data_IF_579985597383
#
_entry.id   IF_579985597383
#
_cell.length_a   1.000
_cell.length_b   1.000
_cell.length_c   1.000
_cell.angle_alpha   90.00
_cell.angle_beta   90.00
_cell.angle_gamma   90.00
#
_symmetry.space_group_name_H-M   'P 1'
#
loop_
_entity.id
_entity.type
_entity.pdbx_description
1 polymer ?
#
# COMPACT_ATOMS: atom_id res chain seq x y z
N UNK A 1 -11.78 -7.85 -10.70
CA UNK A 1 -12.12 -6.82 -9.49
C UNK A 1 -12.07 -7.37 -8.08
N UNK A 2 -11.62 -7.42 -7.01
CA UNK A 2 -11.90 -7.52 -5.62
C UNK A 2 -10.91 -9.05 -5.82
N UNK A 3 -9.84 -8.85 -6.04
CA UNK A 3 -8.78 -10.35 -6.62
C UNK A 3 -8.43 -10.41 -4.83
N UNK A 4 -8.14 -11.81 -4.56
CA UNK A 4 -8.02 -11.92 -2.94
C UNK A 4 -8.53 -11.12 -2.01
N UNK A 5 -9.99 -10.76 -2.36
CA UNK A 5 -10.57 -9.56 -1.11
C UNK A 5 -10.84 -10.19 0.43
N UNK A 6 -10.95 -10.32 1.76
CA UNK A 6 -10.62 -11.13 2.74
C UNK A 6 -9.85 -12.23 2.69
N UNK A 7 -8.95 -12.32 2.43
CA UNK A 7 -7.86 -13.12 1.71
C UNK A 7 -7.23 -13.53 3.72
N UNK A 8 -7.44 -14.60 3.91
CA UNK A 8 -7.32 -14.73 4.84
C UNK A 8 -6.28 -16.33 5.16
N UNK A 9 -5.00 -15.85 5.12
CA UNK A 9 -3.85 -16.98 5.36
C UNK A 9 -3.24 -17.81 3.76
N UNK A 10 -4.05 -17.41 2.79
CA UNK A 10 -4.26 -17.88 1.51
C UNK A 10 -2.86 -16.97 0.60
N UNK A 11 -2.21 -17.60 -0.23
CA UNK A 11 -1.16 -17.02 -0.80
C UNK A 11 -1.68 -16.75 -2.66
N UNK A 12 -1.61 -16.05 -2.96
CA UNK A 12 -2.37 -15.63 -4.21
C UNK A 12 -1.54 -14.90 -5.51
N UNK A 13 -0.77 -15.04 -6.58
CA UNK A 13 -0.11 -14.67 -7.52
C UNK A 13 -1.06 -14.49 -8.75
N UNK A 14 -1.44 -13.31 -9.28
CA UNK A 14 -2.32 -12.98 -10.03
C UNK A 14 -1.03 -12.52 -11.05
N UNK A 15 -0.64 -13.67 -12.55
CA UNK A 15 0.48 -13.25 -14.29
C UNK A 15 -0.40 -11.85 -14.51
N UNK A 16 -0.80 -10.85 -14.27
CA UNK A 16 -0.92 -10.05 -15.02
C UNK A 16 -1.39 -8.46 -14.06
N UNK A 17 -2.35 -7.51 -14.90
CA UNK A 17 -2.69 -6.96 -13.84
C UNK A 17 -4.03 -7.08 -12.88
N UNK A 18 -4.50 -6.28 -11.80
CA UNK A 18 -5.62 -6.78 -10.99
C UNK A 18 -6.65 -5.05 -11.43
N UNK A 19 -7.78 -5.51 -11.47
CA UNK A 19 -8.75 -4.49 -11.40
C UNK A 19 -9.18 -4.21 -10.18
N UNK A 20 -10.45 -3.15 -9.94
CA UNK A 20 -10.16 -2.23 -8.31
C UNK A 20 -10.26 -3.59 -7.05
N UNK A 21 -10.10 -3.57 -6.28
CA UNK A 21 -9.91 -3.51 -5.17
C UNK A 21 -9.28 -4.93 -4.88
N UNK A 22 -8.16 -4.84 -5.27
CA UNK A 22 -7.72 -6.23 -5.06
C UNK A 22 -7.00 -6.27 -3.45
N UNK A 23 -7.03 -7.35 -2.60
CA UNK A 23 -6.70 -7.49 -1.62
C UNK A 23 -7.49 -6.65 -0.35
N UNK A 24 -8.67 -6.02 -1.06
CA UNK A 24 -9.61 -5.58 -0.04
C UNK A 24 -10.17 -6.47 1.42
N UNK A 25 -10.12 -5.81 2.40
CA UNK A 25 -10.35 -6.11 3.93
C UNK A 25 -9.41 -7.57 4.07
N UNK A 26 -8.41 -7.43 3.26
CA UNK A 26 -7.46 -8.91 3.44
C UNK A 26 -6.95 -8.97 5.42
N UNK A 27 -7.19 -9.87 5.49
CA UNK A 27 -6.94 -10.37 7.19
C UNK A 27 -5.78 -10.94 7.18
N UNK A 28 -4.94 -11.55 6.67
CA UNK A 28 -3.81 -12.21 6.67
C UNK A 28 -2.99 -13.24 4.92
N UNK A 29 -2.22 -13.41 5.14
CA UNK A 29 -1.86 -14.33 3.86
C UNK A 29 -0.66 -13.53 3.09
N UNK A 30 -0.93 -13.46 1.71
CA UNK A 30 0.19 -12.59 0.51
C UNK A 30 -0.67 -13.09 -0.53
N UNK A 31 -0.54 -11.68 -1.09
CA UNK A 31 -0.90 -11.21 -2.78
C UNK A 31 0.13 -10.67 -3.19
N UNK A 32 0.43 -11.36 -4.53
CA UNK A 32 1.32 -10.85 -5.45
C UNK A 32 1.09 -10.56 -6.80
N UNK A 33 0.89 -9.66 -7.32
CA UNK A 33 0.41 -9.14 -8.60
C UNK A 33 1.87 -8.82 -9.51
N UNK A 34 1.95 -9.10 -10.62
CA UNK A 34 2.84 -8.95 -11.64
C UNK A 34 2.51 -7.65 -12.61
N UNK A 35 1.31 -7.39 -12.67
CA UNK A 35 1.43 -6.18 -13.24
C UNK A 35 0.68 -5.00 -12.37
N UNK A 36 -0.39 -3.84 -12.82
CA UNK A 36 -0.64 -2.88 -12.66
C UNK A 36 -1.59 -3.29 -11.22
N UNK A 37 -2.09 -2.57 -10.82
CA UNK A 37 -3.29 -2.83 -9.23
C UNK A 37 -4.06 -1.34 -9.98
N UNK A 38 -5.56 -1.78 -10.33
CA UNK A 38 -6.46 -0.01 -10.08
C UNK A 38 -6.40 0.13 -9.13
N UNK A 39 -8.11 1.03 -8.46
CA UNK A 39 -8.14 1.76 -7.59
C UNK A 39 -8.28 1.16 -6.10
N UNK A 40 -7.70 1.73 -5.15
CA UNK A 40 -8.23 0.78 -3.84
C UNK A 40 -7.87 -0.50 -3.29
N UNK A 41 -6.82 -0.70 -4.05
CA UNK A 41 -5.67 -1.78 -3.71
C UNK A 41 -5.52 -1.73 -2.05
N UNK A 42 -5.38 -3.13 -1.68
CA UNK A 42 -5.13 -2.34 0.12
C UNK A 42 -6.43 -2.29 0.92
N UNK A 43 -7.76 -1.75 0.43
CA UNK A 43 -8.33 -1.16 0.62
C UNK A 43 -9.07 -1.55 2.00
N UNK A 44 -8.98 -1.03 3.25
CA UNK A 44 -9.35 -1.47 4.84
C UNK A 44 -8.49 -2.62 5.35
N UNK A 45 -7.50 -3.39 4.72
CA UNK A 45 -6.72 -4.45 4.93
C UNK A 45 -6.29 -4.27 6.55
N UNK A 46 -5.89 -5.66 6.87
CA UNK A 46 -6.20 -5.47 8.14
C UNK A 46 -4.30 -6.15 9.22
N UNK A 47 -3.97 -7.37 7.63
CA UNK A 47 -2.93 -8.06 7.86
C UNK A 47 -3.01 -8.14 7.04
N UNK A 48 -1.46 -9.36 6.57
CA UNK A 48 -0.60 -9.65 5.39
C UNK A 48 -0.26 -8.45 4.57
N UNK A 49 0.48 -9.10 3.58
CA UNK A 49 1.42 -8.81 2.33
C UNK A 49 0.56 -8.69 1.08
N UNK A 50 0.40 -7.42 0.76
CA UNK A 50 0.25 -7.13 -0.67
C UNK A 50 1.06 -6.63 -1.41
N UNK A 51 2.10 -7.53 -2.73
CA UNK A 51 2.91 -6.73 -3.58
C UNK A 51 2.55 -6.56 -5.28
N UNK A 52 2.82 -5.46 -5.45
CA UNK A 52 2.27 -4.86 -7.14
C UNK A 52 3.37 -4.75 -7.52
N UNK A 53 4.15 -5.50 -8.71
CA UNK A 53 5.54 -4.94 -9.34
C UNK A 53 5.07 -4.22 -10.10
N UNK A 54 3.79 -3.75 -10.80
CA UNK A 54 4.16 -2.36 -11.72
C UNK A 54 3.01 -1.54 -10.70
N UNK A 55 2.62 -0.22 -10.58
CA UNK A 55 1.92 0.53 -10.88
C UNK A 55 0.44 0.14 -9.60
N UNK A 56 0.23 1.07 -8.69
CA UNK A 56 -1.25 1.31 -7.84
C UNK A 56 -1.64 2.72 -8.36
N UNK A 57 -3.25 2.54 -8.73
CA UNK A 57 -4.02 4.04 -9.08
C UNK A 57 -4.18 4.35 -7.62
N UNK A 58 -5.07 5.13 -8.03
CA UNK A 58 -5.87 6.28 -6.99
C UNK A 58 -6.10 5.34 -5.72
N UNK A 59 -6.12 5.86 -4.25
CA UNK A 59 -6.85 5.26 -3.48
C UNK A 59 -5.83 4.13 -2.52
N UNK A 60 -4.65 3.89 -3.19
CA UNK A 60 -4.08 2.95 -2.68
C UNK A 60 -3.87 2.73 -1.11
N UNK A 61 -4.18 1.65 -0.66
CA UNK A 61 -4.38 1.53 0.63
C UNK A 61 -5.45 2.74 2.16
N UNK A 62 -6.22 3.08 1.04
CA UNK A 62 -7.49 3.50 1.67
C UNK A 62 -8.04 2.68 2.76
N UNK A 63 -8.12 3.74 4.11
CA UNK A 63 -8.72 3.43 5.05
C UNK A 63 -7.74 1.92 6.04
N UNK A 64 -6.72 1.51 5.46
CA UNK A 64 -6.06 0.38 5.81
C UNK A 64 -5.75 0.59 7.39
N UNK A 65 -5.48 -1.17 8.16
CA UNK A 65 -5.72 -1.07 9.41
C UNK A 65 -4.66 -1.94 10.06
N UNK A 66 -3.36 -2.51 9.13
CA UNK A 66 -2.63 -3.57 9.44
C UNK A 66 -1.61 -3.85 8.25
N UNK A 67 -2.66 -3.92 7.42
CA UNK A 67 -1.82 -4.62 6.26
C UNK A 67 -0.45 -4.03 5.73
N UNK A 68 0.32 -4.50 5.38
CA UNK A 68 1.58 -3.87 4.35
C UNK A 68 1.43 -4.50 2.72
N UNK A 69 1.84 -2.99 2.45
CA UNK A 69 1.71 -3.01 0.71
C UNK A 69 2.76 -2.70 0.26
N UNK A 70 3.40 -3.32 -0.48
CA UNK A 70 4.45 -3.21 -1.19
C UNK A 70 4.20 -2.95 -2.78
N UNK A 71 4.89 -1.64 -3.50
CA UNK A 71 4.29 -1.16 -4.51
C UNK A 71 6.08 -0.77 -5.23
N UNK A 72 6.44 -1.49 -6.51
CA UNK A 72 7.26 -1.27 -7.42
C UNK A 72 7.54 0.06 -8.03
N UNK A 73 6.04 0.64 -8.61
CA UNK A 73 6.18 1.36 -9.12
C UNK A 73 5.09 2.72 -8.52
N UNK A 74 4.51 3.40 -8.95
CA UNK A 74 4.07 5.04 -8.40
C UNK A 74 2.82 4.44 -7.83
N UNK A 75 2.01 4.93 -7.33
CA UNK A 75 1.17 5.58 -6.60
C UNK A 75 -0.19 6.71 -6.97
N UNK A 76 -1.74 6.37 -7.21
CA UNK A 76 -1.97 7.53 -7.95
C UNK A 76 -2.29 8.20 -6.32
N UNK A 77 -3.17 9.52 -6.72
CA UNK A 77 -3.80 10.49 -5.76
C UNK A 77 -4.04 9.92 -4.41
N UNK A 78 -4.60 10.14 -3.36
CA UNK A 78 -5.27 10.24 -2.23
C UNK A 78 -4.93 8.79 -1.69
N UNK A 79 -3.86 8.11 -1.95
CA UNK A 79 -2.90 7.16 -1.36
C UNK A 79 -3.12 7.36 0.23
N UNK A 80 -3.59 5.93 0.86
CA UNK A 80 -3.30 6.12 2.33
C UNK A 80 -4.32 7.32 2.88
N UNK A 81 -5.22 7.39 2.02
CA UNK A 81 -6.62 8.19 2.66
C UNK A 81 -6.84 7.33 3.84
N UNK A 82 -7.54 8.09 5.13
CA UNK A 82 -7.50 7.61 6.18
C UNK A 82 -7.01 6.07 6.86
N UNK A 83 -5.48 6.27 6.58
CA UNK A 83 -4.52 4.83 6.82
C UNK A 83 -4.78 5.18 8.67
N UNK A 84 -5.07 3.89 8.98
CA UNK A 84 -4.82 3.83 10.68
C UNK A 84 -3.66 3.43 11.08
N UNK A 85 -2.94 2.13 10.46
CA UNK A 85 -2.23 1.50 10.83
C UNK A 85 -1.65 0.21 9.66
N UNK A 86 -0.85 -0.24 9.64
CA UNK A 86 0.34 -0.78 8.93
C UNK A 86 1.43 -0.05 8.20
N UNK A 87 1.42 -0.50 7.20
CA UNK A 87 2.89 -0.23 6.05
C UNK A 87 2.33 0.36 4.78
N UNK A 88 2.72 1.23 4.37
CA UNK A 88 2.46 1.50 2.32
C UNK A 88 3.67 1.97 2.55
N UNK A 89 5.05 0.81 1.26
CA UNK A 89 5.88 0.90 0.39
C UNK A 89 5.89 1.01 -0.71
N UNK A 90 6.48 2.36 -1.27
CA UNK A 90 6.12 3.12 -2.69
C UNK A 90 7.85 2.73 -2.89
N UNK A 91 8.13 2.35 -4.24
CA UNK A 91 9.78 2.36 -4.93
C UNK A 91 9.72 3.49 -5.79
N UNK A 92 8.47 4.25 -6.27
CA UNK A 92 8.32 4.96 -7.36
C UNK A 92 7.80 6.57 -6.63
N UNK A 93 6.88 6.60 -7.48
CA UNK A 93 6.53 8.44 -7.06
C UNK A 93 4.99 8.23 -6.22
N UNK A 94 4.74 9.05 -5.34
CA UNK A 94 3.25 9.35 -5.01
C UNK A 94 2.53 10.60 -5.33
N UNK A 95 1.16 10.58 -5.56
CA UNK A 95 0.55 11.26 -6.61
C UNK A 95 -0.18 12.24 -4.98
N UNK A 96 -0.94 13.41 -5.71
CA UNK A 96 -1.36 14.43 -4.98
C UNK A 96 -2.29 13.66 -3.28
N UNK A 97 -2.10 14.56 -2.05
CA UNK A 97 -2.44 13.99 -0.84
C UNK A 97 -2.32 12.90 -0.56
N UNK A 98 -1.26 12.33 -0.10
CA UNK A 98 -0.92 11.38 -0.02
C UNK A 98 -1.21 11.56 1.47
N UNK A 99 -1.47 10.21 2.02
CA UNK A 99 -1.80 9.93 3.81
C UNK A 99 -2.54 10.94 4.44
N UNK A 100 -3.26 11.94 3.44
CA UNK A 100 -4.85 12.48 4.00
C UNK A 100 -5.57 11.52 5.02
N UNK A 101 -5.76 12.67 6.27
CA UNK A 101 -6.24 11.90 7.33
C UNK A 101 -5.54 10.58 7.48
N UNK A 102 -4.57 11.05 7.76
CA UNK A 102 -4.03 9.43 8.20
C UNK A 102 -3.58 9.58 9.88
N UNK A 103 -3.80 8.60 10.68
CA UNK A 103 -3.34 8.18 11.77
C UNK A 103 -1.58 7.61 12.67
N UNK A 104 -1.84 5.90 12.37
CA UNK A 104 -0.48 5.28 12.70
C UNK A 104 0.05 4.58 12.11
N UNK A 105 -0.66 4.48 10.33
CA UNK A 105 0.11 3.88 9.36
C UNK A 105 1.69 4.90 8.90
N UNK A 106 2.48 4.05 8.65
CA UNK A 106 3.90 4.33 8.46
C UNK A 106 3.60 4.23 6.37
N UNK A 107 3.92 5.60 5.96
CA UNK A 107 4.47 5.71 4.60
C UNK A 107 5.87 5.99 3.86
N UNK A 108 6.14 4.93 3.23
CA UNK A 108 7.58 5.23 2.82
C UNK A 108 7.43 5.42 1.36
N UNK A 109 8.15 6.41 1.35
CA UNK A 109 8.37 7.25 -0.27
C UNK A 109 9.79 7.04 -0.80
N UNK A 110 10.25 6.02 -1.65
CA UNK A 110 11.32 6.48 -2.61
C UNK A 110 12.08 7.77 -3.47
N UNK A 111 10.80 7.99 -4.69
CA UNK A 111 10.91 9.01 -5.14
C UNK A 111 9.80 9.91 -4.71
N UNK A 112 9.52 10.86 -5.31
CA UNK A 112 9.08 12.28 -5.11
C UNK A 112 7.31 11.82 -4.79
N UNK A 113 6.91 13.09 -3.95
CA UNK A 113 5.57 13.01 -2.72
C UNK A 113 5.38 14.31 -3.72
N UNK A 114 4.27 14.42 -4.52
CA UNK A 114 3.42 15.77 -4.88
C UNK A 114 3.10 16.62 -4.39
N UNK A 115 2.58 15.45 -3.30
CA UNK A 115 2.02 16.83 -2.06
C UNK A 115 1.35 15.78 -0.58
N UNK A 116 1.22 16.35 0.29
CA UNK A 116 1.19 15.77 1.51
C UNK A 116 -0.64 16.15 1.70
N UNK A 117 -1.12 14.99 2.66
CA UNK A 117 -2.37 15.04 3.11
C UNK A 117 -2.36 15.83 4.03
N UNK A 118 -3.81 16.70 4.39
CA UNK A 118 -3.54 17.66 6.15
C UNK A 118 -2.99 16.83 7.10
N UNK A 119 -2.96 15.54 7.56
CA UNK A 119 -2.73 14.77 9.01
C UNK A 119 -1.33 14.08 8.66
N UNK A 120 -1.10 13.96 7.36
CA UNK A 120 0.63 13.27 7.21
C UNK A 120 1.55 14.65 7.02
N UNK A 121 2.42 14.35 7.76
CA UNK A 121 4.04 15.03 8.40
C UNK A 121 5.06 14.03 7.53
N UNK A 122 5.77 14.56 6.85
CA UNK A 122 7.37 14.29 6.62
C UNK A 122 8.37 13.96 7.98
N UNK A 123 8.93 12.66 7.92
CA UNK A 123 9.45 12.36 9.65
C UNK A 123 10.96 12.00 8.84
N UNK A 124 12.02 12.24 9.58
CA UNK A 124 13.44 11.56 9.28
C UNK A 124 13.36 10.52 9.97
N UNK A 125 14.05 9.08 8.62
CA UNK A 125 13.86 7.72 8.58
C UNK A 125 15.10 7.54 9.83
N UNK A 126 14.78 6.13 10.58
CA UNK A 126 15.22 5.64 11.99
C UNK A 126 16.11 4.35 11.76
N UNK A 127 16.73 4.02 11.83
CA UNK A 127 17.23 2.78 11.81
C UNK A 127 16.33 1.73 12.05
N UNK A 128 15.45 1.76 12.35
CA UNK A 128 13.86 0.62 12.71
C UNK A 128 13.23 0.82 11.39
N UNK A 129 13.54 1.81 10.61
CA UNK A 129 12.45 1.91 9.69
C UNK A 129 13.23 1.38 8.45
N UNK A 130 14.65 1.35 8.77
CA UNK A 130 15.17 0.26 7.91
C UNK A 130 15.73 -1.25 7.71
N UNK A 131 15.29 -1.57 8.73
CA UNK A 131 15.33 -2.80 9.48
C UNK A 131 13.80 -3.20 9.28
N UNK A 132 12.99 -2.61 8.82
CA UNK A 132 11.21 -2.82 8.61
C UNK A 132 11.48 -2.81 7.39
N UNK A 133 12.10 -2.24 6.37
CA UNK A 133 11.66 -2.07 5.32
C UNK A 133 12.72 -3.44 4.44
N UNK A 134 13.91 -3.69 4.81
CA UNK A 134 14.49 -4.76 4.25
C UNK A 134 13.44 -6.01 4.48
N UNK A 135 12.85 -6.11 5.89
CA UNK A 135 12.03 -7.20 6.01
C UNK A 135 10.62 -7.47 4.96
N UNK A 136 10.30 -6.52 4.43
CA UNK A 136 9.44 -6.05 3.43
C UNK A 136 9.51 -6.24 1.72
N UNK A 137 11.14 -6.19 1.91
CA UNK A 137 12.02 -6.00 0.51
C UNK A 137 12.64 -7.41 -0.18
N UNK A 138 13.24 -8.26 1.56
CA UNK A 138 13.74 -9.29 1.06
C UNK A 138 12.88 -10.64 0.17
#
# INVERSE_FOLDING_TARGET
YYCGGMNAGGAITVHGSAGPGVGENMMSGSIVIKGDASQYAGATGRGGLLVIEGNASSRCGISMKGIDIVVHGNIGHMSAFMAQSGNLVVLGDAGDALGDSIYEARLFVRGKVESLGADCIAKEMRPEHIELLQGLLD
#
